data_IF_866000343022
#
_entry.id   IF_866000343022
#
_cell.length_a   1.000
_cell.length_b   1.000
_cell.length_c   1.000
_cell.angle_alpha   90.00
_cell.angle_beta   90.00
_cell.angle_gamma   90.00
#
_symmetry.space_group_name_H-M   'P 1'
#
loop_
_entity.id
_entity.type
_entity.pdbx_description
1 polymer ?
#
# COMPACT_ATOMS: atom_id res chain seq x y z
N UNK A 1 9.25 18.36 18.30
CA UNK A 1 9.41 17.54 19.68
C UNK A 1 8.82 16.10 18.90
N UNK A 2 10.08 15.16 19.89
CA UNK A 2 9.85 13.96 19.75
C UNK A 2 9.38 12.85 21.17
N UNK A 3 8.34 13.28 20.94
CA UNK A 3 7.13 12.30 21.48
C UNK A 3 7.29 10.97 22.11
N UNK A 4 8.33 10.36 20.89
CA UNK A 4 8.18 9.02 20.86
C UNK A 4 9.58 8.42 20.44
N UNK A 5 10.35 7.80 20.94
CA UNK A 5 11.80 7.51 20.39
C UNK A 5 11.63 6.07 19.22
N UNK A 6 10.92 6.80 17.93
CA UNK A 6 10.51 5.76 17.15
C UNK A 6 11.96 5.03 16.37
N UNK A 7 12.24 3.93 16.53
CA UNK A 7 13.05 3.69 16.19
C UNK A 7 12.79 3.02 14.51
N UNK A 8 13.71 2.37 13.71
CA UNK A 8 13.67 2.29 12.12
C UNK A 8 12.61 1.18 12.26
N UNK A 9 11.68 2.18 11.58
CA UNK A 9 10.01 0.82 11.69
C UNK A 9 9.75 1.18 10.33
N UNK A 10 8.82 -0.06 9.77
CA UNK A 10 8.48 0.03 8.88
C UNK A 10 7.15 0.83 8.57
N UNK A 11 7.14 1.71 7.29
CA UNK A 11 5.53 2.43 7.34
C UNK A 11 4.27 1.32 6.12
N UNK A 12 3.46 0.69 6.81
CA UNK A 12 2.17 0.33 6.01
C UNK A 12 1.83 1.14 5.37
N UNK A 13 0.99 0.89 4.35
CA UNK A 13 0.49 1.39 3.21
C UNK A 13 -0.90 1.06 2.55
N UNK A 14 -2.04 0.86 3.03
CA UNK A 14 -2.81 0.17 2.46
C UNK A 14 -4.10 1.05 2.09
N UNK A 15 -4.79 0.59 1.32
CA UNK A 15 -6.13 1.37 0.78
C UNK A 15 -7.44 0.30 1.03
N UNK A 16 -8.61 0.91 1.59
CA UNK A 16 -9.41 0.07 1.57
C UNK A 16 -10.94 0.60 1.16
N UNK A 17 -11.98 -0.35 0.95
CA UNK A 17 -13.00 0.31 0.15
C UNK A 17 -14.22 0.32 0.83
N UNK A 18 -15.00 0.79 1.45
CA UNK A 18 -16.23 0.96 1.99
C UNK A 18 -17.73 1.01 1.59
N UNK A 19 -18.32 0.08 1.28
CA UNK A 19 -19.73 -0.20 0.29
C UNK A 19 -20.83 0.02 1.09
N UNK A 20 -21.76 0.90 0.61
CA UNK A 20 -22.66 0.61 1.50
C UNK A 20 -24.24 1.52 0.37
N UNK A 21 -25.40 1.61 1.15
CA UNK A 21 -26.57 2.05 0.25
C UNK A 21 -26.47 3.70 0.45
N UNK A 22 -26.34 4.30 -0.31
CA UNK A 22 -25.79 5.98 -0.10
C UNK A 22 -26.97 6.04 -1.04
N UNK A 23 -27.07 7.52 -0.88
CA UNK A 23 -27.91 8.42 -1.76
C UNK A 23 -26.68 9.27 -2.30
N UNK A 24 -26.40 9.41 -3.45
CA UNK A 24 -24.94 10.09 -3.69
C UNK A 24 -25.68 11.23 -5.31
N UNK A 25 -24.49 12.09 -4.92
CA UNK A 25 -24.65 13.52 -5.75
C UNK A 25 -23.51 13.46 -6.92
N UNK A 26 -23.23 14.35 -7.68
CA UNK A 26 -22.47 14.57 -8.65
C UNK A 26 -20.56 15.15 -7.52
N UNK A 27 -21.83 15.53 -6.23
CA UNK A 27 -20.14 16.26 -5.25
C UNK A 27 -19.85 15.35 -4.14
N UNK A 28 -20.75 14.22 -4.51
CA UNK A 28 -20.56 13.11 -3.23
C UNK A 28 -19.38 12.15 -3.46
N UNK A 29 -19.01 12.34 -2.16
CA UNK A 29 -17.30 10.28 -1.88
C UNK A 29 -17.91 9.48 -2.43
N UNK A 30 -19.50 9.28 -2.54
CA UNK A 30 -20.11 8.10 -2.48
C UNK A 30 -20.28 7.68 -4.23
N UNK A 31 -19.72 6.85 -4.94
CA UNK A 31 -19.43 6.98 -5.97
C UNK A 31 -19.81 5.49 -6.38
N UNK A 32 -20.16 4.90 -7.43
CA UNK A 32 -19.74 3.90 -8.10
C UNK A 32 -18.21 3.94 -8.66
N UNK A 33 -17.87 2.42 -8.22
CA UNK A 33 -16.48 2.22 -8.33
C UNK A 33 -16.08 0.68 -8.81
N UNK A 34 -14.96 0.32 -8.82
CA UNK A 34 -14.53 -0.89 -9.06
C UNK A 34 -15.09 -1.83 -8.26
N UNK A 35 -15.91 -2.75 -8.08
CA UNK A 35 -16.20 -3.05 -6.33
C UNK A 35 -15.50 -4.41 -6.49
N UNK A 36 -14.89 -4.83 -5.39
CA UNK A 36 -14.51 -6.47 -5.28
C UNK A 36 -16.05 -7.48 -4.72
N UNK A 37 -17.02 -6.70 -3.99
CA UNK A 37 -17.73 -7.79 -3.27
C UNK A 37 -19.23 -7.08 -3.68
N UNK A 38 -19.35 -5.78 -4.35
CA UNK A 38 -21.06 -5.39 -4.53
C UNK A 38 -21.11 -4.10 -5.80
N UNK A 39 -20.61 -4.48 -7.18
CA UNK A 39 -20.60 -3.48 -7.69
C UNK A 39 -21.77 -2.31 -7.77
N UNK A 40 -23.11 -2.85 -7.36
CA UNK A 40 -24.13 -2.14 -7.19
C UNK A 40 -24.27 -1.51 -6.11
N UNK A 41 -23.58 -1.24 -5.50
CA UNK A 41 -23.34 -0.43 -4.18
C UNK A 41 -22.23 0.33 -4.36
N UNK A 42 -22.82 2.11 -4.16
CA UNK A 42 -22.01 3.47 -3.92
C UNK A 42 -20.41 2.79 -2.59
N UNK A 43 -19.57 3.50 -3.38
CA UNK A 43 -18.51 2.77 -2.16
C UNK A 43 -18.00 4.21 -2.49
N UNK A 44 -16.91 4.65 -1.13
CA UNK A 44 -15.82 5.48 -0.93
C UNK A 44 -14.91 4.31 -0.59
N UNK A 45 -13.29 5.46 -0.36
CA UNK A 45 -11.83 4.82 -0.29
C UNK A 45 -11.14 5.67 0.53
N UNK A 46 -10.73 5.07 1.58
CA UNK A 46 -9.66 5.14 2.65
C UNK A 46 -8.56 5.01 2.12
N UNK A 47 -7.43 5.83 1.81
CA UNK A 47 -5.90 5.54 2.12
C UNK A 47 -5.16 5.65 3.34
N UNK A 48 -4.77 4.49 4.65
CA UNK A 48 -4.21 4.63 5.43
C UNK A 48 -2.40 4.52 5.48
N UNK A 49 -1.85 5.74 6.66
CA UNK A 49 -0.34 4.85 6.39
C UNK A 49 -0.27 4.82 8.25
N UNK A 50 0.34 3.74 8.43
CA UNK A 50 0.22 3.48 9.82
C UNK A 50 2.01 3.03 10.02
N UNK A 51 2.72 2.98 10.85
CA UNK A 51 4.15 3.00 11.66
C UNK A 51 4.03 1.84 12.30
N UNK A 52 4.63 0.82 12.04
CA UNK A 52 4.36 -0.64 12.98
C UNK A 52 5.69 0.04 14.23
N UNK A 53 5.80 -0.89 15.28
CA UNK A 53 4.90 -1.93 15.02
C UNK A 53 3.70 -1.50 16.01
N UNK A 54 3.63 -0.69 16.56
CA UNK A 54 1.74 0.18 17.40
C UNK A 54 0.88 -0.06 16.62
N UNK A 55 1.27 -0.02 14.92
CA UNK A 55 -0.10 0.63 13.99
C UNK A 55 0.14 1.88 14.08
N UNK A 56 0.51 2.96 14.65
CA UNK A 56 0.38 4.46 14.87
C UNK A 56 -0.29 5.12 13.78
N UNK A 57 -0.85 5.69 13.44
CA UNK A 57 -2.01 6.17 12.43
C UNK A 57 -0.68 7.28 11.70
N UNK A 58 -0.12 7.50 10.47
CA UNK A 58 0.50 8.74 10.56
C UNK A 58 -0.10 9.33 9.46
N UNK A 59 -1.25 9.21 8.57
CA UNK A 59 -1.82 9.72 7.14
C UNK A 59 -3.33 8.89 7.31
N UNK A 60 -4.44 9.56 7.22
CA UNK A 60 -5.85 9.15 7.35
C UNK A 60 -6.37 10.11 5.61
N UNK A 61 -6.40 9.64 4.89
CA UNK A 61 -7.51 10.07 3.27
C UNK A 61 -8.62 9.63 2.64
N UNK A 62 -9.86 10.15 2.92
CA UNK A 62 -10.82 9.60 2.39
C UNK A 62 -11.19 10.36 1.07
N UNK A 63 -11.25 9.50 0.24
CA UNK A 63 -11.28 10.20 -1.55
C UNK A 63 -12.83 9.39 -1.68
N UNK A 64 -13.26 10.04 -3.23
CA UNK A 64 -13.84 9.28 -4.04
C UNK A 64 -13.96 7.83 -4.42
N UNK A 65 -15.16 7.12 -4.24
CA UNK A 65 -14.93 5.39 -4.76
C UNK A 65 -14.32 4.99 -6.33
N UNK A 66 -14.69 5.95 -6.96
CA UNK A 66 -14.14 6.08 -8.60
C UNK A 66 -13.10 6.08 -8.42
N UNK A 67 -12.32 6.63 -7.75
CA UNK A 67 -10.44 6.89 -8.03
C UNK A 67 -9.81 5.42 -7.96
N UNK A 68 -8.91 5.46 -9.19
CA UNK A 68 -8.21 4.20 -8.78
C UNK A 68 -7.03 4.04 -7.57
N UNK A 69 -6.77 2.76 -6.88
CA UNK A 69 -6.13 2.48 -6.02
C UNK A 69 -4.46 2.89 -5.94
N UNK A 70 -4.01 3.09 -7.17
CA UNK A 70 -2.53 3.41 -7.56
C UNK A 70 -2.20 4.82 -7.57
N UNK A 71 -3.69 5.50 -7.19
CA UNK A 71 -3.30 7.10 -7.76
C UNK A 71 -2.96 7.74 -5.89
N UNK A 72 -3.66 6.81 -4.81
CA UNK A 72 -3.39 7.29 -3.95
C UNK A 72 -2.38 7.00 -3.19
N UNK A 73 -1.41 6.11 -3.62
CA UNK A 73 0.17 6.10 -3.02
C UNK A 73 1.12 7.16 -2.54
N UNK A 74 1.10 7.85 -3.76
CA UNK A 74 2.02 8.86 -4.19
C UNK A 74 2.21 10.00 -2.71
N UNK A 75 0.83 10.33 -2.89
CA UNK A 75 0.00 11.59 -2.00
C UNK A 75 0.30 11.53 -0.60
N UNK A 76 -0.35 9.95 -0.19
CA UNK A 76 0.17 9.42 0.96
C UNK A 76 1.37 9.35 1.49
N UNK A 77 2.33 8.91 0.41
CA UNK A 77 3.99 9.06 0.51
C UNK A 77 4.20 10.14 1.63
N UNK A 78 4.19 10.91 0.67
CA UNK A 78 4.58 12.63 0.52
C UNK A 78 4.27 13.01 1.83
N UNK A 79 2.70 12.71 2.53
CA UNK A 79 2.49 13.08 3.62
C UNK A 79 3.06 12.16 4.74
N UNK A 80 3.61 10.94 4.17
CA UNK A 80 3.94 10.36 5.56
C UNK A 80 5.44 11.11 5.77
N UNK A 81 6.30 11.67 4.52
CA UNK A 81 7.64 11.87 4.39
C UNK A 81 7.76 13.38 5.12
N UNK A 82 6.79 14.11 4.69
CA UNK A 82 6.06 15.44 5.60
C UNK A 82 6.05 15.26 7.22
N UNK A 83 5.64 14.87 7.34
CA UNK A 83 5.38 14.25 9.00
C UNK A 83 6.42 13.76 9.27
N UNK A 84 7.52 12.40 9.15
CA UNK A 84 8.48 12.44 10.33
C UNK A 84 9.88 12.60 9.37
N UNK A 85 9.71 13.62 8.02
CA UNK A 85 11.05 14.49 8.33
C UNK A 85 12.23 13.44 8.28
N UNK A 86 12.09 12.41 7.60
CA UNK A 86 13.03 11.19 7.57
C UNK A 86 13.40 10.30 6.02
N UNK A 87 14.99 9.77 5.75
CA UNK A 87 15.12 9.17 4.49
C UNK A 87 15.25 7.88 5.39
N UNK A 88 15.19 6.61 4.47
CA UNK A 88 15.80 5.28 4.76
C UNK A 88 14.43 4.78 5.53
N UNK A 89 13.70 5.44 5.41
CA UNK A 89 12.10 4.41 5.58
C UNK A 89 11.83 3.38 4.87
N UNK A 90 11.56 2.19 5.22
CA UNK A 90 10.72 0.96 4.67
C UNK A 90 9.50 0.66 4.14
N UNK A 91 8.78 1.39 3.23
CA UNK A 91 7.64 1.59 2.71
C UNK A 91 6.77 -0.25 2.63
N UNK A 92 5.70 -0.71 2.97
CA UNK A 92 5.15 -1.84 3.01
C UNK A 92 3.53 -2.03 2.55
N UNK A 93 3.48 -2.37 1.11
CA UNK A 93 1.90 -1.95 0.93
C UNK A 93 2.13 -3.38 0.05
N UNK A 94 0.87 -3.59 -0.67
CA UNK A 94 0.22 -4.24 -1.14
C UNK A 94 0.61 -4.48 -2.73
N UNK A 95 0.15 -4.89 -3.73
CA UNK A 95 0.72 -4.96 -5.23
C UNK A 95 0.29 -3.75 -6.37
N UNK A 96 -0.24 -3.13 -5.35
CA UNK A 96 -1.32 -1.85 -6.04
C UNK A 96 -0.05 -0.77 -5.83
N UNK A 97 0.71 -0.55 -4.62
CA UNK A 97 1.84 0.38 -4.18
C UNK A 97 3.38 -0.03 -4.93
N UNK A 98 3.28 -1.43 -5.65
CA UNK A 98 4.14 -1.88 -7.01
C UNK A 98 4.05 -1.36 -8.22
N UNK A 99 3.16 -0.78 -8.42
CA UNK A 99 3.38 0.52 -9.48
C UNK A 99 4.22 1.05 -9.91
N UNK A 100 5.13 1.17 -10.92
CA UNK A 100 6.30 1.93 -11.51
C UNK A 100 6.53 3.25 -10.95
N UNK A 101 5.33 4.29 -11.05
CA UNK A 101 5.41 5.51 -10.64
C UNK A 101 5.71 5.22 -9.28
N UNK A 102 5.24 5.20 -8.07
CA UNK A 102 5.30 5.01 -6.71
C UNK A 102 6.87 4.35 -6.33
N UNK A 103 7.17 3.23 -7.29
CA UNK A 103 8.65 2.70 -6.77
C UNK A 103 9.14 4.22 -7.20
N UNK A 104 9.34 4.08 -8.33
CA UNK A 104 10.28 5.81 -8.70
C UNK A 104 10.45 6.61 -7.92
N UNK A 105 9.03 6.71 -7.19
CA UNK A 105 8.98 8.11 -6.60
C UNK A 105 9.66 7.83 -5.22
N UNK A 106 9.44 6.45 -4.35
CA UNK A 106 10.04 5.96 -3.25
C UNK A 106 11.88 6.46 -3.68
N UNK A 107 12.14 5.80 -4.33
CA UNK A 107 13.68 5.41 -4.98
C UNK A 107 13.80 7.06 -4.94
N UNK A 108 13.35 8.06 -5.60
CA UNK A 108 13.31 9.55 -5.47
C UNK A 108 13.99 9.98 -4.60
N UNK A 109 13.15 9.54 -3.15
CA UNK A 109 12.87 10.31 -1.68
C UNK A 109 13.64 9.29 -0.79
N UNK A 110 14.75 8.79 -1.74
CA UNK A 110 15.99 7.93 -0.62
C UNK A 110 15.28 6.92 0.26
N UNK A 111 14.31 6.29 -0.22
CA UNK A 111 13.11 5.17 0.43
C UNK A 111 13.34 3.81 0.01
N UNK A 112 12.92 2.72 0.93
CA UNK A 112 13.07 1.24 0.20
C UNK A 112 11.47 0.93 0.48
N UNK A 113 10.96 0.02 -0.34
CA UNK A 113 9.97 -0.36 -0.54
C UNK A 113 9.97 -1.85 -0.34
N UNK A 114 9.13 -2.63 0.27
CA UNK A 114 8.93 -3.90 0.09
C UNK A 114 6.82 -4.14 -0.56
N UNK A 115 6.77 -4.78 -1.67
CA UNK A 115 5.44 -4.95 -2.35
C UNK A 115 5.67 -6.13 -2.79
N UNK A 116 4.51 -6.98 -2.74
CA UNK A 116 4.29 -8.31 -3.57
C UNK A 116 4.73 -8.28 -4.94
N UNK A 117 5.20 -9.30 -5.27
CA UNK A 117 5.74 -9.04 -6.84
C UNK A 117 4.57 -9.79 -7.65
N UNK A 118 4.34 -8.88 -8.90
CA UNK A 118 3.07 -9.45 -9.48
C UNK A 118 3.41 -10.52 -10.48
N UNK A 119 2.96 -11.50 -10.53
CA UNK A 119 3.35 -12.88 -10.99
C UNK A 119 2.54 -13.10 -12.80
N UNK A 120 3.24 -11.97 -13.42
CA UNK A 120 2.41 -12.03 -14.65
C UNK A 120 3.82 -12.03 -15.46
N UNK A 121 3.73 -12.59 -16.84
CA UNK A 121 4.72 -12.71 -18.18
C UNK A 121 6.06 -13.51 -17.51
N UNK A 122 6.96 -13.36 -17.24
CA UNK A 122 8.38 -13.44 -17.63
C UNK A 122 8.34 -13.88 -15.54
N UNK A 123 7.90 -13.29 -14.63
CA UNK A 123 8.13 -13.08 -13.02
C UNK A 123 7.46 -14.79 -13.05
N UNK A 124 6.09 -14.77 -13.76
CA UNK A 124 5.35 -15.98 -12.92
C UNK A 124 6.12 -17.13 -14.01
N UNK A 125 6.78 -17.37 -14.75
CA UNK A 125 7.78 -18.03 -15.42
C UNK A 125 8.56 -18.88 -14.64
N UNK A 126 9.50 -17.61 -13.54
CA UNK A 126 10.90 -17.54 -13.19
C UNK A 126 10.69 -17.98 -11.59
N UNK A 127 9.32 -18.05 -11.49
CA UNK A 127 9.01 -17.54 -9.39
C UNK A 127 9.79 -19.04 -8.65
N UNK A 128 8.92 -20.26 -9.67
CA UNK A 128 9.26 -21.71 -9.21
C UNK A 128 10.48 -21.67 -8.78
N UNK A 129 11.84 -21.49 -9.72
CA UNK A 129 13.14 -21.53 -9.54
C UNK A 129 13.17 -20.55 -8.73
N UNK A 130 13.17 -19.41 -8.36
CA UNK A 130 13.21 -18.71 -7.46
C UNK A 130 13.37 -19.27 -6.04
N UNK A 131 11.69 -19.35 -5.88
CA UNK A 131 11.34 -20.44 -4.84
C UNK A 131 12.42 -21.57 -4.09
N UNK A 132 12.50 -22.41 -5.43
CA UNK A 132 13.51 -23.90 -5.13
C UNK A 132 15.01 -23.37 -5.17
N UNK A 133 15.62 -22.46 -5.58
CA UNK A 133 16.68 -21.84 -5.32
C UNK A 133 17.06 -21.54 -3.73
N UNK A 134 15.86 -20.43 -3.45
CA UNK A 134 15.83 -19.92 -1.91
C UNK A 134 15.81 -20.61 -0.77
N UNK A 135 14.69 -21.93 -1.01
CA UNK A 135 14.75 -23.22 -0.08
C UNK A 135 16.06 -23.41 0.93
N UNK A 136 16.03 -23.54 1.75
CA UNK A 136 17.51 -24.12 2.56
C UNK A 136 16.63 -25.43 2.34
N UNK A 137 18.04 -26.15 1.74
CA UNK A 137 18.04 -27.82 1.69
C UNK A 137 17.89 -28.49 2.94
N UNK A 138 16.31 -28.98 3.41
CA UNK A 138 15.88 -29.84 4.41
C UNK A 138 16.95 -30.83 4.80
N UNK A 139 17.75 -31.12 5.59
CA UNK A 139 18.38 -32.41 5.82
C UNK A 139 17.26 -33.29 6.42
N UNK A 140 17.21 -34.84 5.62
CA UNK A 140 16.42 -35.95 5.78
C UNK A 140 16.42 -36.19 7.00
N UNK A 141 15.29 -36.21 7.36
CA UNK A 141 14.60 -36.78 8.57
C UNK A 141 14.91 -38.29 8.77
N UNK A 142 16.06 -38.31 9.73
CA UNK A 142 16.34 -39.25 10.34
C UNK A 142 15.71 -40.24 11.18
#
# INVERSE_FOLDING_TARGET
MRVYDLEEQPVRVDATTVSGYRNGGEDSLWQFGHSKDDPTLRQIKAMMATLDPLGLPLGLEVVSGEQADDRLYVPMIDRVLACLERTGLLFVGDCKMSALATRAHLVAHEQYYLTPLALVGETAQQMPQWIEAGLPSVPPRS
#
